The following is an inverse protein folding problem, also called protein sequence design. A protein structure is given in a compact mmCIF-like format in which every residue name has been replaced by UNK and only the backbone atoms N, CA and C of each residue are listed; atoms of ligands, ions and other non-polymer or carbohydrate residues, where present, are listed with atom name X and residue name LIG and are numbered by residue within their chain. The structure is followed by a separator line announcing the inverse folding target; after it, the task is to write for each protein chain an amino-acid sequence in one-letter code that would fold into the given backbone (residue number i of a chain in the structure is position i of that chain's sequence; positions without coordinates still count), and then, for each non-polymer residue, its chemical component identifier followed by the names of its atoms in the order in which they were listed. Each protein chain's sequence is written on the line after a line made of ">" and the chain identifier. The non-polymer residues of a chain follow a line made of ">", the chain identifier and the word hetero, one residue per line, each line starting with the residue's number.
data_IF_526202810631
#
_entry.id   IF_526202810631
#
_cell.length_a   1.000
_cell.length_b   1.000
_cell.length_c   1.000
_cell.angle_alpha   90.00
_cell.angle_beta   90.00
_cell.angle_gamma   90.00
#
_symmetry.space_group_name_H-M   'P 1'
#
loop_
_entity.id
_entity.type
_entity.pdbx_description
1 polymer ?
#
# COMPACT_ATOMS: atom_id res chain seq x y z
N UNK A 1 -8.32 -20.32 -4.64
CA UNK A 1 -8.07 -19.27 -5.23
C UNK A 1 -8.07 -17.60 -4.34
N UNK A 2 -7.15 -17.63 -4.84
CA UNK A 2 -6.31 -16.46 -3.35
C UNK A 2 -7.34 -14.81 -3.65
N UNK A 3 -8.08 -14.55 -2.31
CA UNK A 3 -9.05 -13.13 -2.09
C UNK A 3 -8.14 -12.19 -2.79
N UNK A 4 -6.89 -11.83 -2.54
CA UNK A 4 -5.95 -10.77 -3.06
C UNK A 4 -6.48 -10.68 -4.78
N UNK A 5 -5.88 -12.18 -5.62
CA UNK A 5 -5.98 -12.03 -7.25
C UNK A 5 -7.70 -11.81 -7.47
N UNK A 6 -8.81 -11.94 -7.00
CA UNK A 6 -9.82 -11.31 -6.93
C UNK A 6 -9.66 -10.02 -6.96
N UNK A 7 -9.36 -9.49 -5.17
CA UNK A 7 -9.38 -8.40 -5.23
C UNK A 7 -8.39 -6.98 -5.95
N UNK A 8 -7.65 -7.84 -7.07
CA UNK A 8 -6.91 -6.96 -8.04
C UNK A 8 -7.48 -6.87 -9.64
N UNK A 9 -8.20 -8.19 -9.97
CA UNK A 9 -9.00 -8.05 -10.85
C UNK A 9 -10.18 -6.99 -10.51
N UNK A 10 -10.91 -7.00 -9.54
CA UNK A 10 -11.85 -6.15 -9.28
C UNK A 10 -11.67 -4.81 -9.75
N UNK A 11 -10.09 -4.09 -9.01
CA UNK A 11 -9.47 -3.40 -8.72
C UNK A 11 -9.60 -2.87 -10.65
N UNK A 12 -9.24 -3.61 -11.79
CA UNK A 12 -8.91 -3.01 -12.81
C UNK A 12 -10.74 -2.89 -13.70
N UNK A 13 -11.49 -3.62 -12.96
CA UNK A 13 -13.09 -2.68 -13.01
C UNK A 13 -13.32 -2.04 -12.42
N UNK A 14 -12.43 -1.02 -11.50
CA UNK A 14 -13.17 -0.04 -11.04
C UNK A 14 -14.07 -0.37 -9.82
N UNK A 15 -14.16 -1.80 -9.56
CA UNK A 15 -15.13 -1.86 -7.77
C UNK A 15 -14.56 -1.58 -7.15
N UNK A 16 -14.22 -0.65 -6.31
CA UNK A 16 -13.21 -0.22 -5.38
C UNK A 16 -14.05 -1.57 -4.11
N UNK A 17 -15.29 -0.92 -3.72
CA UNK A 17 -16.19 -1.47 -2.85
C UNK A 17 -15.90 -3.37 -2.78
N UNK A 18 -15.55 -3.58 -3.68
CA UNK A 18 -15.43 -5.18 -3.78
C UNK A 18 -14.02 -5.45 -3.40
N UNK A 19 -13.01 -4.53 -3.90
CA UNK A 19 -11.50 -4.96 -4.03
C UNK A 19 -11.05 -4.55 -2.13
N UNK A 20 -11.73 -3.55 -1.67
CA UNK A 20 -11.81 -3.04 0.13
C UNK A 20 -12.32 -4.45 0.53
N UNK A 21 -13.70 -5.41 0.33
CA UNK A 21 -14.08 -5.85 1.05
C UNK A 21 -12.87 -7.55 1.11
N UNK A 22 -12.83 -8.33 -0.25
CA UNK A 22 -11.68 -8.95 -0.83
C UNK A 22 -10.56 -8.75 -0.25
N UNK A 23 -9.87 -7.78 0.39
CA UNK A 23 -8.60 -7.32 0.46
C UNK A 23 -8.53 -7.55 1.92
N UNK A 24 -9.58 -6.46 2.94
CA UNK A 24 -9.91 -7.22 4.24
C UNK A 24 -10.02 -8.37 4.71
N UNK A 25 -10.94 -8.78 3.49
CA UNK A 25 -11.04 -10.51 4.28
C UNK A 25 -9.70 -11.24 4.17
N UNK A 26 -9.14 -11.46 2.92
CA UNK A 26 -7.42 -11.57 2.89
C UNK A 26 -6.67 -11.50 3.93
N UNK A 27 -6.59 -10.35 4.40
CA UNK A 27 -5.69 -9.41 5.27
C UNK A 27 -5.92 -10.46 7.03
N UNK A 28 -7.47 -10.20 7.27
CA UNK A 28 -8.04 -10.91 8.53
C UNK A 28 -7.90 -11.67 8.35
N UNK A 29 -7.86 -13.17 7.91
CA UNK A 29 -8.18 -14.34 7.54
C UNK A 29 -6.49 -15.34 7.68
N UNK A 30 -5.58 -14.40 7.59
CA UNK A 30 -4.47 -15.16 7.68
C UNK A 30 -3.31 -14.69 8.34
N UNK A 31 -2.25 -15.27 8.44
CA UNK A 31 -1.32 -15.02 9.30
C UNK A 31 0.26 -14.42 8.25
N UNK A 32 -0.11 -15.54 7.11
CA UNK A 32 0.96 -15.40 6.19
C UNK A 32 1.38 -13.52 5.77
N UNK A 33 2.47 -13.42 6.04
CA UNK A 33 2.85 -12.01 5.73
C UNK A 33 3.07 -10.99 4.31
N UNK A 34 3.11 -12.62 3.32
CA UNK A 34 3.39 -11.90 2.08
C UNK A 34 1.82 -11.74 1.52
N UNK A 35 0.71 -12.73 2.30
CA UNK A 35 -0.71 -12.35 1.68
C UNK A 35 -1.23 -11.03 2.34
N UNK A 36 -0.88 -10.85 3.30
CA UNK A 36 -1.26 -9.65 4.39
C UNK A 36 -0.56 -8.31 3.44
N UNK A 37 0.80 -8.57 3.07
CA UNK A 37 1.06 -7.37 2.75
C UNK A 37 0.54 -7.13 1.09
N UNK A 38 0.06 -8.00 0.09
CA UNK A 38 -0.59 -7.71 -0.75
C UNK A 38 -1.66 -7.45 -0.79
N UNK A 39 -2.47 -7.74 0.36
CA UNK A 39 -4.08 -7.28 0.94
C UNK A 39 -3.73 -5.38 1.23
N UNK A 40 -2.89 -5.67 2.42
CA UNK A 40 -2.53 -3.95 2.23
C UNK A 40 -2.79 -3.07 1.30
N UNK A 41 -1.76 -3.50 0.33
CA UNK A 41 -1.50 -2.77 -1.17
C UNK A 41 -2.91 -2.62 -1.56
N UNK A 42 -3.40 -3.78 -1.84
CA UNK A 42 -4.92 -3.73 -2.40
C UNK A 42 -5.26 -2.61 -2.20
N UNK A 43 -5.94 -2.64 -0.55
CA UNK A 43 -6.38 -1.19 0.26
C UNK A 43 -5.80 -0.30 0.26
N UNK A 44 -4.32 0.26 -0.38
CA UNK A 44 -3.63 1.34 -0.10
C UNK A 44 -4.22 1.73 -1.82
N UNK A 45 -4.22 1.44 -2.36
CA UNK A 45 -4.30 1.79 -3.75
C UNK A 45 -5.83 1.85 -3.90
N UNK A 46 -6.80 1.52 -3.46
CA UNK A 46 -8.50 1.44 -3.62
C UNK A 46 -8.53 2.71 -2.78
N UNK A 47 -8.03 3.21 -1.48
CA UNK A 47 -7.97 4.53 -0.92
C UNK A 47 -7.19 5.86 -1.79
N UNK A 48 -6.02 4.84 -2.18
CA UNK A 48 -5.30 6.49 -3.26
C UNK A 48 -6.58 6.67 -4.25
N UNK A 49 -6.42 6.03 -5.13
CA UNK A 49 -7.85 6.14 -6.24
C UNK A 49 -9.04 7.11 -5.97
N UNK A 50 -9.37 6.70 -5.30
CA UNK A 50 -11.16 7.17 -4.30
C UNK A 50 -10.30 8.39 -3.76
N UNK A 51 -9.39 9.21 -3.51
CA UNK A 51 -8.21 10.24 -2.49
C UNK A 51 -8.33 10.88 -1.31
N UNK A 52 -8.54 9.25 -0.56
CA UNK A 52 -8.66 8.68 0.91
C UNK A 52 -7.05 8.88 1.08
N UNK A 53 -5.84 9.95 1.05
CA UNK A 53 -4.89 9.75 1.28
C UNK A 53 -4.32 9.31 2.38
N UNK A 54 -5.12 10.10 3.47
CA UNK A 54 -4.67 9.77 5.00
C UNK A 54 -4.52 7.61 4.90
N UNK A 55 -5.76 7.02 4.82
CA UNK A 55 -5.74 5.80 4.76
C UNK A 55 -5.06 4.95 3.75
N UNK A 56 -4.76 5.71 2.50
CA UNK A 56 -3.85 5.15 1.75
C UNK A 56 -2.10 5.15 2.02
N UNK A 57 -2.00 6.04 2.80
CA UNK A 57 -0.83 6.27 3.22
C UNK A 57 -0.40 4.93 4.59
N UNK A 58 -1.62 4.99 5.40
CA UNK A 58 -1.93 3.96 6.35
C UNK A 58 -1.32 2.43 5.94
N UNK A 59 -2.15 1.87 4.75
CA UNK A 59 -1.64 0.91 4.03
C UNK A 59 -0.62 0.67 3.15
N UNK A 60 -0.05 1.74 2.55
CA UNK A 60 0.94 1.77 2.00
C UNK A 60 1.92 1.54 2.66
N UNK A 61 2.38 2.40 3.97
CA UNK A 61 3.20 1.78 5.00
C UNK A 61 3.36 0.42 5.37
N UNK A 62 1.90 -0.04 5.89
CA UNK A 62 1.52 -1.52 6.39
C UNK A 62 2.37 -2.52 5.61
N UNK A 63 1.71 -2.28 4.28
CA UNK A 63 2.36 -2.87 2.89
C UNK A 63 4.14 -3.19 2.93
N UNK A 64 4.38 -1.91 3.51
CA UNK A 64 5.85 -2.04 2.57
C UNK A 64 6.75 -2.67 4.30
N UNK A 65 6.19 -2.84 5.63
CA UNK A 65 6.78 -3.43 6.83
C UNK A 65 6.54 -4.97 6.59
N UNK A 66 5.72 -5.28 6.02
CA UNK A 66 5.23 -6.69 5.74
C UNK A 66 5.64 -7.75 4.09
N UNK A 67 6.46 -6.66 3.63
CA UNK A 67 6.72 -7.35 2.49
C UNK A 67 7.76 -8.00 2.36
N UNK A 68 7.84 -9.36 1.50
CA UNK A 68 8.89 -9.57 1.12
C UNK A 68 9.80 -8.66 0.36
N UNK A 69 10.99 -9.26 0.46
CA UNK A 69 12.22 -8.12 -0.44
C UNK A 69 11.83 -8.03 -1.78
N UNK A 70 11.11 -9.07 -2.66
CA UNK A 70 10.42 -8.20 -3.78
C UNK A 70 9.30 -8.15 -4.02
N UNK A 71 8.66 -7.63 -3.23
CA UNK A 71 7.65 -6.89 -3.15
C UNK A 71 7.61 -5.66 -3.09
N UNK A 72 7.89 -5.01 -4.22
CA UNK A 72 8.84 -3.72 -4.17
C UNK A 72 7.27 -2.49 -4.52
N UNK A 73 6.08 -2.87 -5.30
CA UNK A 73 5.13 -1.77 -5.18
C UNK A 73 4.30 -1.01 -4.41
N UNK A 74 4.57 -1.89 -2.73
CA UNK A 74 4.08 -0.82 -1.93
C UNK A 74 5.02 0.49 -1.62
N UNK A 75 6.26 0.69 -2.19
CA UNK A 75 7.29 1.36 -1.47
C UNK A 75 7.14 2.38 -2.52
N UNK A 76 6.54 2.14 -4.21
CA UNK A 76 6.48 2.94 -5.13
C UNK A 76 5.16 3.95 -4.67
N UNK A 77 3.86 3.13 -4.40
CA UNK A 77 2.45 3.98 -3.67
C UNK A 77 3.03 4.81 -2.54
N UNK A 78 3.82 4.43 -1.63
CA UNK A 78 3.96 5.28 -0.25
C UNK A 78 4.63 6.42 -0.39
N UNK A 79 5.63 6.50 -1.57
CA UNK A 79 6.49 7.39 -2.02
C UNK A 79 5.22 8.45 -3.01
N UNK A 80 4.46 8.07 -3.38
CA UNK A 80 3.63 8.64 -3.90
C UNK A 80 2.59 10.14 -3.06
N UNK A 81 2.60 8.76 -1.92
CA UNK A 81 2.06 9.24 -0.83
C UNK A 81 3.11 10.45 0.18
N UNK A 82 4.12 10.84 0.19
CA UNK A 82 4.83 11.33 1.07
C UNK A 82 4.66 12.43 -0.04
N UNK A 83 5.24 12.55 -1.15
CA UNK A 83 5.05 13.84 -2.11
C UNK A 83 3.78 14.79 -2.23
N UNK A 84 2.58 13.75 -2.06
CA UNK A 84 1.28 14.65 -1.92
C UNK A 84 1.13 15.05 -0.40
N UNK A 85 1.55 14.46 0.62
CA UNK A 85 1.66 15.18 1.55
C UNK A 85 2.40 16.33 1.47
N UNK A 86 3.62 15.99 1.25
CA UNK A 86 4.71 17.37 0.65
C UNK A 86 4.18 18.92 -0.03
N UNK A 87 2.89 18.15 -0.56
CA UNK A 87 2.63 19.21 -1.67
C UNK A 87 1.89 19.83 -0.32
N UNK A 88 1.12 19.29 0.47
CA UNK A 88 0.21 19.70 1.20
C UNK A 88 0.80 20.53 2.70
N UNK A 89 2.31 20.00 2.54
CA UNK A 89 3.00 20.47 3.72
C UNK A 89 4.92 20.59 3.01
N UNK A 90 4.52 22.26 2.91
CA UNK A 90 6.09 22.37 2.28
C UNK A 90 7.46 22.21 3.13
N UNK A 91 7.78 20.83 2.78
CA UNK A 91 9.64 20.40 2.59
C UNK A 91 10.08 20.45 4.04
N UNK A 92 10.26 18.81 5.21
CA UNK A 92 11.51 18.79 5.54
C UNK A 92 12.49 17.53 4.92
N UNK A 93 13.94 17.93 5.11
CA UNK A 93 14.93 17.00 4.22
C UNK A 93 15.00 15.57 4.98
N UNK A 94 14.83 15.88 6.08
CA UNK A 94 15.56 14.44 7.02
C UNK A 94 14.46 12.94 6.15
N UNK A 95 13.41 13.30 6.12
CA UNK A 95 12.27 11.96 5.25
C UNK A 95 12.72 11.45 4.66
N UNK A 96 13.46 12.10 3.61
CA UNK A 96 14.73 11.75 2.49
C UNK A 96 15.21 10.79 3.00
N UNK A 97 15.89 10.76 4.16
CA UNK A 97 16.92 10.21 4.72
C UNK A 97 16.82 8.74 5.37
N UNK A 98 15.30 8.59 5.57
CA UNK A 98 14.24 7.64 6.19
C UNK A 98 13.92 6.76 4.14
N UNK A 99 13.55 7.24 3.30
CA UNK A 99 13.64 6.39 2.07
C UNK A 99 15.20 6.33 1.71
N UNK A 100 16.15 6.71 1.24
CA UNK A 100 16.97 6.01 1.27
C UNK A 100 18.43 5.85 2.22
N UNK A 101 17.77 5.78 3.47
CA UNK A 101 17.91 4.38 4.41
C UNK A 101 17.31 3.03 4.10
N UNK A 102 16.03 3.07 4.06
CA UNK A 102 16.15 1.37 3.53
C UNK A 102 16.46 1.34 1.88
N UNK A 103 16.46 1.94 1.18
CA UNK A 103 17.28 1.55 -0.41
C UNK A 103 18.12 1.17 -0.11
N UNK A 104 19.60 1.48 0.90
CA UNK A 104 20.24 1.20 0.63
C UNK A 104 21.11 0.09 1.55
N UNK A 105 20.18 -0.92 2.09
CA UNK A 105 20.12 -2.23 2.82
C UNK A 105 19.29 -3.27 2.12
N UNK A 106 19.42 -2.80 0.87
CA UNK A 106 19.45 -4.61 -0.17
C UNK A 106 20.72 -4.26 -1.19
#
# INVERSE_FOLDING_TARGET
>A
MDLNHLANHFFFKNDYTCVLQLAMHALNNTENGAVRAEGCYHLARAYHVERDYEEAFRYYYQATHLAAEKFVLPLFGLGQMYLQREDTTIVRVNDLFHIYSNFLVI
#
